data_IF_522002898656
#
_entry.id   IF_522002898656
#
_cell.length_a   1.000
_cell.length_b   1.000
_cell.length_c   1.000
_cell.angle_alpha   90.00
_cell.angle_beta   90.00
_cell.angle_gamma   90.00
#
_symmetry.space_group_name_H-M   'P 1'
#
loop_
_entity.id
_entity.type
_entity.pdbx_description
1 polymer ?
#
# COMPACT_ATOMS: atom_id res chain seq x y z
N UNK A 1 -14.85 -7.46 -2.22
CA UNK A 1 -13.72 -8.47 -1.80
C UNK A 1 -13.41 -8.43 -0.48
N UNK A 2 -13.68 -9.49 0.57
CA UNK A 2 -13.36 -8.66 2.13
C UNK A 2 -12.20 -9.90 2.32
N UNK A 3 -11.05 -9.59 2.68
CA UNK A 3 -9.84 -10.63 3.50
C UNK A 3 -9.94 -10.52 4.81
N UNK A 4 -11.02 -9.82 5.97
CA UNK A 4 -11.56 -9.34 7.00
C UNK A 4 -10.51 -10.82 7.72
N UNK A 5 -11.28 -11.72 7.36
CA UNK A 5 -10.83 -13.10 8.17
C UNK A 5 -9.36 -13.43 8.03
N UNK A 6 -8.68 -13.43 7.04
CA UNK A 6 -7.27 -13.52 7.19
C UNK A 6 -5.94 -12.79 7.80
N UNK A 7 -6.61 -11.38 8.32
CA UNK A 7 -6.29 -10.31 8.91
C UNK A 7 -5.97 -10.78 10.10
N UNK A 8 -4.67 -11.31 10.75
CA UNK A 8 -4.39 -11.10 11.71
C UNK A 8 -3.71 -10.22 12.66
N UNK A 9 -3.80 -9.72 13.79
CA UNK A 9 -3.03 -8.68 14.80
C UNK A 9 -1.37 -9.18 14.95
N UNK A 10 -0.87 -7.61 14.36
CA UNK A 10 0.56 -7.72 14.83
C UNK A 10 0.87 -6.89 15.37
N UNK A 11 1.87 -7.44 16.80
CA UNK A 11 2.21 -6.38 17.78
C UNK A 11 3.64 -6.14 18.03
N UNK A 12 3.45 -5.36 17.11
CA UNK A 12 4.90 -4.31 16.98
C UNK A 12 5.46 -3.47 17.72
N UNK A 13 6.40 -3.31 18.47
CA UNK A 13 6.86 -2.30 19.26
C UNK A 13 7.64 -0.85 18.66
N UNK A 14 7.70 -1.34 17.10
CA UNK A 14 8.10 -0.27 16.55
C UNK A 14 7.08 0.66 15.77
N UNK A 15 6.87 2.00 16.05
CA UNK A 15 5.58 2.40 15.39
C UNK A 15 5.24 2.53 14.09
N UNK A 16 4.77 1.99 13.34
CA UNK A 16 4.61 2.20 11.42
C UNK A 16 3.73 3.60 11.30
N UNK A 17 4.54 4.30 11.16
CA UNK A 17 3.49 5.52 10.42
C UNK A 17 3.74 5.64 8.93
N UNK A 18 2.37 5.47 7.87
CA UNK A 18 2.22 5.46 6.70
C UNK A 18 1.82 6.61 6.10
N UNK A 19 2.21 7.52 5.54
CA UNK A 19 1.74 8.70 4.49
C UNK A 19 1.70 8.43 3.30
N UNK A 20 0.32 8.51 2.80
CA UNK A 20 -0.29 8.14 1.72
C UNK A 20 -0.56 9.47 0.80
N UNK A 21 -0.01 9.29 -0.36
CA UNK A 21 -0.74 10.12 -1.13
C UNK A 21 -2.38 9.98 -1.53
N UNK A 22 -2.92 11.29 -1.98
CA UNK A 22 -4.37 11.50 -2.01
C UNK A 22 -4.73 10.61 -2.98
N UNK A 23 -4.01 10.50 -4.32
CA UNK A 23 -4.66 9.75 -5.40
C UNK A 23 -4.69 8.28 -5.29
N UNK A 24 -3.90 7.89 -4.54
CA UNK A 24 -3.76 6.46 -3.58
C UNK A 24 -5.30 5.88 -3.34
N UNK A 25 -6.02 6.97 -2.59
CA UNK A 25 -7.15 6.72 -2.00
C UNK A 25 -8.56 5.69 -2.40
N UNK A 26 -8.08 6.29 -4.09
CA UNK A 26 -9.06 6.01 -4.53
C UNK A 26 -9.25 4.00 -4.85
N UNK A 27 -8.21 3.53 -5.17
CA UNK A 27 -8.78 1.97 -5.30
C UNK A 27 -8.89 1.06 -4.35
N UNK A 28 -9.98 0.13 -3.98
CA UNK A 28 -10.18 -0.60 -2.94
C UNK A 28 -9.47 -1.59 -2.36
N UNK A 29 -9.31 -1.40 -0.84
CA UNK A 29 -8.50 -2.26 -0.08
C UNK A 29 -7.02 -1.98 -0.48
N UNK A 30 -6.70 -0.39 -0.57
CA UNK A 30 -4.80 -0.58 -0.63
C UNK A 30 -4.37 -1.32 0.20
N UNK A 31 -2.94 -2.02 -0.14
CA UNK A 31 -1.90 -2.55 0.82
C UNK A 31 -1.27 -1.03 2.51
N UNK A 32 -1.64 -0.28 1.89
CA UNK A 32 -2.02 0.91 3.36
C UNK A 32 -2.72 0.75 4.24
N UNK A 33 -3.59 0.21 4.16
CA UNK A 33 -5.39 -0.08 5.05
C UNK A 33 -4.93 -1.44 5.62
N UNK A 34 -4.54 -2.04 4.53
CA UNK A 34 -4.14 -3.73 5.29
C UNK A 34 -3.22 -3.66 6.54
N UNK A 35 -1.85 -2.67 6.07
CA UNK A 35 -0.77 -2.57 7.23
C UNK A 35 -1.71 -2.35 8.37
N UNK A 36 -2.38 -1.37 8.11
CA UNK A 36 -2.46 -0.73 9.02
C UNK A 36 -3.66 -1.46 10.00
N UNK A 37 -4.46 -2.28 9.49
CA UNK A 37 -5.28 -3.00 10.10
C UNK A 37 -4.55 -4.51 10.62
N UNK A 38 -3.51 -4.89 10.62
CA UNK A 38 -2.06 -5.66 10.83
C UNK A 38 -2.03 -4.96 12.41
N UNK A 39 -0.90 -3.89 11.57
CA UNK A 39 -0.23 -3.50 12.96
C UNK A 39 -0.79 -2.74 13.77
N UNK A 40 -0.64 -3.53 15.33
CA UNK A 40 -1.34 -2.58 16.25
C UNK A 40 -1.19 -1.78 16.95
N UNK A 41 0.65 -1.06 16.46
CA UNK A 41 1.46 0.34 17.16
C UNK A 41 1.69 0.83 15.36
N UNK A 42 0.22 1.22 14.44
CA UNK A 42 0.69 1.94 13.52
C UNK A 42 -0.71 2.93 12.61
N UNK A 43 0.06 3.66 12.27
CA UNK A 43 -1.18 4.96 11.56
C UNK A 43 -1.11 5.29 10.11
N UNK A 44 -2.37 5.16 9.66
CA UNK A 44 -2.01 5.96 7.95
C UNK A 44 -2.35 7.22 8.25
N UNK A 45 -2.16 8.28 7.58
CA UNK A 45 -2.45 9.79 7.14
C UNK A 45 -2.32 9.70 5.50
N UNK A 46 -3.54 10.28 4.98
CA UNK A 46 -3.85 11.04 3.52
C UNK A 46 -3.72 12.13 3.82
N UNK A 47 -2.82 12.55 2.38
CA UNK A 47 -3.01 14.33 2.41
C UNK A 47 -1.32 14.46 1.73
N UNK A 48 -0.80 15.61 1.56
CA UNK A 48 0.27 16.04 0.85
C UNK A 48 1.39 16.93 2.18
N UNK A 49 0.84 16.80 2.37
CA UNK A 49 1.60 18.07 3.66
C UNK A 49 1.48 17.72 5.18
N UNK A 50 2.14 18.05 6.57
CA UNK A 50 1.91 17.63 7.79
C UNK A 50 2.87 18.93 8.36
N UNK A 51 3.07 19.31 9.34
CA UNK A 51 3.37 20.07 9.90
C UNK A 51 4.59 19.63 10.70
N UNK A 52 5.16 18.18 11.25
CA UNK A 52 5.60 17.46 11.77
C UNK A 52 4.81 16.43 12.56
N UNK A 53 6.31 15.28 13.08
CA UNK A 53 5.34 14.16 13.49
C UNK A 53 4.88 14.24 14.70
N UNK A 54 4.83 15.99 15.70
CA UNK A 54 4.55 15.92 17.21
C UNK A 54 2.71 16.46 16.77
N UNK A 55 2.69 16.79 15.51
CA UNK A 55 1.45 17.44 15.00
C UNK A 55 0.22 15.82 14.51
N UNK A 56 1.38 15.24 13.78
CA UNK A 56 0.57 13.53 13.52
C UNK A 56 0.52 12.93 14.53
N UNK A 57 1.06 12.52 15.36
CA UNK A 57 1.31 11.86 16.39
C UNK A 57 0.74 12.13 17.60
N UNK A 58 0.38 13.81 17.90
CA UNK A 58 -0.09 14.30 19.17
C UNK A 58 0.77 13.91 20.57
N UNK A 59 1.95 14.01 20.40
CA UNK A 59 3.25 14.28 21.20
C UNK A 59 4.40 14.32 20.86
N UNK A 60 5.26 15.08 21.68
CA UNK A 60 6.48 14.83 21.49
C UNK A 60 7.31 13.79 21.40
N UNK A 61 7.62 13.89 19.81
CA UNK A 61 9.05 12.82 19.53
C UNK A 61 9.82 13.46 18.59
N UNK A 62 11.38 12.50 19.01
CA UNK A 62 12.59 13.19 18.52
C UNK A 62 12.75 12.47 16.96
N UNK A 63 12.21 13.33 16.20
CA UNK A 63 13.20 12.49 14.62
C UNK A 63 14.21 12.33 14.31
N UNK A 64 15.25 12.22 15.71
CA UNK A 64 16.52 10.93 15.14
C UNK A 64 16.20 9.88 15.45
N UNK A 65 15.07 9.87 16.53
CA UNK A 65 14.80 7.49 16.79
C UNK A 65 13.37 7.47 15.79
N UNK A 66 13.50 8.32 14.65
CA UNK A 66 12.43 7.58 13.91
C UNK A 66 13.38 7.70 11.83
N UNK A 67 12.89 6.43 11.55
CA UNK A 67 13.45 6.24 10.10
C UNK A 67 12.57 6.40 9.28
N UNK A 68 12.67 6.95 7.88
CA UNK A 68 11.80 7.30 6.74
C UNK A 68 12.80 5.97 6.01
N UNK A 69 11.95 5.42 4.79
CA UNK A 69 12.03 4.78 3.72
C UNK A 69 12.64 5.47 2.81
N UNK A 70 13.97 5.45 2.03
CA UNK A 70 14.86 6.79 1.49
C UNK A 70 14.21 5.86 -0.13
N UNK A 71 14.24 7.30 -0.78
CA UNK A 71 13.45 6.99 -1.85
C UNK A 71 14.64 7.70 -3.16
N UNK A 72 16.31 7.93 -2.53
CA UNK A 72 16.73 8.38 -3.42
C UNK A 72 17.97 7.63 -3.93
N UNK A 73 18.82 7.82 -4.69
CA UNK A 73 19.94 6.95 -5.43
C UNK A 73 20.30 6.40 -3.66
N UNK A 74 21.09 5.09 -3.89
CA UNK A 74 22.07 4.61 -2.84
C UNK A 74 22.97 3.84 -3.53
N UNK A 75 24.23 4.07 -3.26
CA UNK A 75 25.79 3.84 -3.98
C UNK A 75 25.96 2.94 -3.44
N UNK A 76 26.41 1.91 -4.50
CA UNK A 76 27.28 0.34 -4.00
C UNK A 76 28.36 0.63 -3.57
N UNK A 77 28.46 0.14 -1.87
CA UNK A 77 29.81 -0.29 -1.11
C UNK A 77 30.47 -1.35 -2.06
N UNK A 78 31.44 -1.76 -2.31
CA UNK A 78 32.04 -3.35 -2.86
C UNK A 78 31.96 -4.36 -1.61
N UNK A 79 31.06 -4.37 -1.01
CA UNK A 79 30.69 -4.68 0.13
C UNK A 79 29.64 -5.83 -0.01
N UNK A 80 28.82 -7.12 0.99
CA UNK A 80 27.84 -7.74 1.28
C UNK A 80 26.87 -6.70 2.02
N UNK A 81 25.73 -6.10 0.90
CA UNK A 81 24.66 -5.30 1.39
C UNK A 81 23.80 -5.43 2.80
N UNK A 82 23.79 -4.96 3.70
CA UNK A 82 22.67 -5.23 4.42
C UNK A 82 21.24 -5.33 4.26
N UNK A 83 20.30 -6.01 4.59
CA UNK A 83 19.30 -6.05 4.04
C UNK A 83 18.45 -4.58 4.17
N UNK A 84 18.92 -4.14 5.84
CA UNK A 84 18.67 -2.76 6.23
C UNK A 84 19.73 -1.66 6.51
N UNK A 85 19.69 -1.23 6.07
CA UNK A 85 21.03 -0.03 6.66
C UNK A 85 20.46 1.33 6.65
N UNK A 86 21.24 2.27 7.48
CA UNK A 86 20.91 3.90 7.57
C UNK A 86 22.40 4.24 6.39
N UNK A 87 21.32 5.23 6.03
CA UNK A 87 22.29 6.23 5.01
C UNK A 87 22.35 7.56 5.25
N UNK A 88 23.63 8.11 4.83
CA UNK A 88 23.72 9.95 4.79
C UNK A 88 22.84 10.71 3.25
N UNK A 89 22.89 11.50 3.84
CA UNK A 89 22.53 12.57 2.44
C UNK A 89 22.65 12.17 0.85
N UNK A 90 23.94 11.50 0.68
CA UNK A 90 24.50 11.29 -0.59
C UNK A 90 24.27 9.77 -1.31
N UNK A 91 23.40 8.85 -0.20
CA UNK A 91 22.81 7.48 -0.19
C UNK A 91 24.13 6.76 0.42
N UNK A 92 24.80 6.89 1.09
CA UNK A 92 26.45 5.96 1.50
C UNK A 92 25.79 5.47 2.79
N UNK A 93 25.65 4.07 3.11
CA UNK A 93 25.59 3.33 4.44
C UNK A 93 26.37 4.37 5.62
N UNK A 94 25.86 4.25 6.72
CA UNK A 94 26.58 4.75 7.74
C UNK A 94 27.03 3.48 8.65
N UNK A 95 28.27 3.70 9.43
CA UNK A 95 29.34 2.40 9.82
C UNK A 95 28.38 1.71 11.53
N UNK A 96 27.51 3.09 11.90
CA UNK A 96 26.88 2.99 12.91
C UNK A 96 25.33 2.47 12.89
N UNK A 97 25.25 2.12 11.82
CA UNK A 97 23.93 1.48 11.78
C UNK A 97 23.05 0.65 11.75
N UNK A 98 23.54 -0.35 12.80
CA UNK A 98 23.41 -1.46 13.65
C UNK A 98 22.52 -0.60 14.45
N UNK A 99 23.20 0.22 15.49
CA UNK A 99 23.02 0.82 17.22
C UNK A 99 22.09 2.16 16.38
N UNK A 100 22.12 2.81 15.01
CA UNK A 100 20.88 3.71 14.70
C UNK A 100 19.80 2.95 14.72
N UNK A 101 19.41 1.56 14.47
CA UNK A 101 18.29 0.65 13.72
C UNK A 101 17.67 0.69 15.55
N UNK A 102 18.50 -0.16 16.23
CA UNK A 102 18.06 -0.66 17.29
C UNK A 102 17.63 0.59 18.77
N UNK A 103 17.56 1.82 18.16
CA UNK A 103 17.26 3.58 18.98
C UNK A 103 16.10 3.67 18.10
N UNK A 104 15.79 2.90 17.27
CA UNK A 104 14.46 3.06 16.37
C UNK A 104 13.08 3.54 17.45
N UNK A 105 12.51 4.00 17.27
CA UNK A 105 10.52 4.54 18.36
C UNK A 105 9.95 4.38 17.12
N UNK A 106 10.28 4.55 15.81
CA UNK A 106 9.14 4.42 14.34
C UNK A 106 9.68 4.65 13.15
N UNK A 107 8.54 4.40 11.89
CA UNK A 107 9.54 4.00 10.99
C UNK A 107 8.23 4.87 10.13
N UNK A 108 8.72 5.73 8.74
CA UNK A 108 7.59 5.93 8.12
C UNK A 108 8.04 5.62 6.93
N UNK A 109 6.50 5.16 5.93
CA UNK A 109 6.30 4.82 4.73
C UNK A 109 5.64 5.45 3.66
N UNK A 110 6.51 6.08 2.64
CA UNK A 110 5.41 7.09 2.22
C UNK A 110 5.15 6.36 0.89
N UNK A 111 3.61 6.02 0.88
CA UNK A 111 2.54 5.49 0.06
C UNK A 111 2.08 6.47 -1.60
N UNK A 112 2.51 5.43 -2.30
CA UNK A 112 2.27 6.19 -3.63
C UNK A 112 3.06 5.47 -5.10
N UNK A 113 2.92 5.93 -6.12
CA UNK A 113 4.08 5.98 -6.85
C UNK A 113 5.27 6.24 -6.65
N UNK A 114 6.23 6.23 -7.43
CA UNK A 114 7.34 6.78 -7.18
C UNK A 114 7.53 8.49 -7.32
N UNK A 115 7.00 8.73 -8.43
CA UNK A 115 6.27 10.48 -8.52
C UNK A 115 5.76 11.27 -7.10
N UNK A 116 4.92 10.26 -6.89
CA UNK A 116 4.42 10.38 -5.79
C UNK A 116 4.84 10.34 -4.24
N UNK A 117 5.55 9.84 -4.21
CA UNK A 117 6.14 9.63 -2.88
C UNK A 117 7.24 10.66 -2.79
N UNK A 118 8.40 10.84 -4.09
CA UNK A 118 8.75 11.75 -3.84
C UNK A 118 8.10 13.48 -3.78
N UNK A 119 6.89 13.80 -3.87
CA UNK A 119 6.14 14.64 -3.99
C UNK A 119 6.02 14.55 -2.52
N UNK A 120 5.39 13.79 -1.67
CA UNK A 120 5.31 13.48 -0.61
C UNK A 120 6.77 13.91 0.13
N UNK A 121 7.49 13.02 0.53
CA UNK A 121 8.98 13.73 0.48
C UNK A 121 9.39 15.23 0.50
N UNK A 122 8.97 16.05 -0.30
CA UNK A 122 9.56 17.66 -0.82
C UNK A 122 8.88 18.41 0.28
N UNK A 123 7.32 18.02 -0.04
CA UNK A 123 6.24 18.23 0.77
C UNK A 123 6.09 18.69 2.66
N UNK A 124 6.95 17.52 3.03
CA UNK A 124 7.16 17.30 4.38
C UNK A 124 8.87 17.58 4.87
N UNK A 125 9.69 18.49 4.26
CA UNK A 125 10.87 19.12 5.22
C UNK A 125 11.14 18.24 6.00
N UNK A 126 10.09 17.68 7.32
CA UNK A 126 10.81 17.36 8.56
C UNK A 126 11.22 16.10 7.95
N UNK A 127 10.99 15.32 7.36
CA UNK A 127 11.61 14.00 6.82
C UNK A 127 12.54 14.26 6.62
N UNK A 128 13.42 14.97 6.64
CA UNK A 128 15.35 15.56 5.94
C UNK A 128 15.84 15.22 7.64
N UNK A 129 14.64 14.94 9.14
CA UNK A 129 15.51 15.73 10.35
C UNK A 129 15.80 13.85 10.63
N UNK A 130 14.78 13.07 9.80
CA UNK A 130 14.72 11.46 10.13
C UNK A 130 15.73 10.65 9.76
N UNK A 131 16.13 9.31 10.02
CA UNK A 131 17.02 8.73 9.42
C UNK A 131 16.72 8.14 8.23
N UNK A 132 17.49 8.11 7.20
CA UNK A 132 17.13 7.59 5.85
C UNK A 132 17.75 5.91 6.36
N UNK A 133 16.49 5.37 5.82
CA UNK A 133 16.88 3.66 5.72
C UNK A 133 16.56 3.44 4.61
N UNK A 134 16.78 2.61 4.01
CA UNK A 134 17.48 1.99 2.57
C UNK A 134 17.26 0.59 2.83
N UNK A 135 16.49 -0.29 2.30
CA UNK A 135 16.16 -2.17 1.97
C UNK A 135 16.73 -2.56 0.48
N UNK A 136 17.24 -3.58 1.39
CA UNK A 136 17.99 -4.33 -0.01
C UNK A 136 17.24 -5.59 0.50
N UNK A 137 15.95 -6.16 0.18
CA UNK A 137 15.38 -7.41 0.16
C UNK A 137 16.07 -8.86 -0.36
N UNK A 138 16.15 -9.67 0.31
CA UNK A 138 16.92 -10.98 -0.83
C UNK A 138 15.80 -11.47 -1.30
N UNK A 139 14.67 -11.17 -1.13
CA UNK A 139 13.39 -11.79 -1.75
C UNK A 139 12.49 -11.21 -2.90
N UNK A 140 11.80 -11.73 -3.83
CA UNK A 140 10.79 -11.14 -4.80
C UNK A 140 9.98 -10.73 -4.09
N UNK A 141 9.04 -9.27 -4.55
CA UNK A 141 7.77 -8.73 -4.10
C UNK A 141 6.66 -9.98 -4.54
N UNK A 142 5.92 -10.34 -3.53
CA UNK A 142 4.80 -11.19 -4.02
C UNK A 142 3.95 -10.31 -5.58
N UNK A 143 4.18 -8.97 -4.93
CA UNK A 143 3.52 -8.09 -6.69
C UNK A 143 4.03 -8.06 -7.87
N UNK A 144 5.10 -9.02 -8.40
CA UNK A 144 6.03 -9.04 -8.48
C UNK A 144 5.55 -9.47 -10.33
N UNK A 145 4.17 -9.95 -10.60
CA UNK A 145 3.92 -10.11 -11.58
C UNK A 145 2.66 -9.02 -12.25
N UNK A 146 2.35 -8.40 -11.49
CA UNK A 146 1.09 -7.42 -11.10
C UNK A 146 0.96 -5.98 -11.94
N UNK A 147 2.14 -5.50 -11.59
CA UNK A 147 2.35 -4.49 -12.09
C UNK A 147 3.87 -4.23 -12.70
N UNK A 148 4.21 -3.32 -13.62
CA UNK A 148 5.47 -2.81 -14.35
C UNK A 148 6.05 -1.92 -12.98
N UNK A 149 7.11 -2.34 -12.33
CA UNK A 149 7.25 -1.96 -11.54
C UNK A 149 8.85 -1.42 -11.83
N UNK A 150 9.38 0.41 -11.43
CA UNK A 150 10.80 0.62 -12.23
C UNK A 150 11.92 -0.02 -11.79
N UNK A 151 11.91 -0.89 -10.96
CA UNK A 151 13.16 -1.81 -10.43
C UNK A 151 12.67 -3.23 -10.00
N UNK A 152 13.29 -4.05 -10.29
CA UNK A 152 13.36 -5.29 -9.76
C UNK A 152 13.02 -5.74 -8.35
N UNK A 153 12.80 -5.03 -7.29
CA UNK A 153 13.31 -5.35 -6.32
C UNK A 153 12.04 -4.37 -5.18
N UNK A 154 11.09 -3.64 -6.28
CA UNK A 154 9.81 -2.85 -5.32
C UNK A 154 9.08 -3.39 -4.68
N UNK A 155 9.00 -3.21 -3.45
CA UNK A 155 8.26 -3.60 -2.49
C UNK A 155 6.94 -2.95 -2.40
N UNK A 156 5.85 -3.38 -2.80
CA UNK A 156 4.41 -3.19 -1.64
C UNK A 156 5.01 -2.00 -0.30
N UNK A 157 3.77 -0.93 -0.25
CA UNK A 157 3.75 -0.91 1.16
C UNK A 157 3.83 -1.32 2.68
N UNK A 158 3.36 -2.49 2.37
CA UNK A 158 2.51 -3.49 3.23
C UNK A 158 4.19 -4.23 3.25
N UNK A 159 4.52 -5.17 2.36
CA UNK A 159 5.99 -5.77 2.19
C UNK A 159 7.19 -5.04 3.36
N UNK A 160 7.46 -3.40 2.42
CA UNK A 160 8.01 -3.15 2.69
C UNK A 160 7.82 -2.60 4.31
N UNK A 161 7.19 -2.22 4.80
CA UNK A 161 6.77 -1.84 6.01
C UNK A 161 6.91 -3.50 6.85
N UNK A 162 6.53 -4.45 6.55
CA UNK A 162 6.50 -5.61 7.52
C UNK A 162 7.79 -5.92 7.85
N UNK A 163 8.81 -5.78 6.40
CA UNK A 163 10.20 -6.41 6.08
C UNK A 163 10.98 -5.64 7.14
N UNK A 164 10.63 -4.04 7.44
CA UNK A 164 11.31 -3.44 8.07
C UNK A 164 11.06 -3.46 9.44
N UNK A 165 9.81 -3.58 10.09
CA UNK A 165 9.98 -4.22 11.44
C UNK A 165 10.39 -5.49 11.77
N UNK A 166 10.45 -6.61 10.80
CA UNK A 166 10.54 -7.80 11.05
C UNK A 166 11.94 -8.06 10.99
N UNK A 167 12.66 -7.09 10.39
CA UNK A 167 14.61 -6.61 11.06
C UNK A 167 14.55 -5.95 12.40
N UNK A 168 13.75 -5.04 12.53
CA UNK A 168 13.97 -4.35 13.04
C UNK A 168 13.80 -4.83 15.36
N UNK A 169 12.59 -5.11 14.93
CA UNK A 169 12.29 -6.24 15.90
C UNK A 169 12.97 -7.89 16.47
N UNK A 170 13.58 -8.10 15.40
CA UNK A 170 14.34 -9.93 15.54
C UNK A 170 13.43 -10.64 14.99
N UNK A 171 12.12 -10.45 14.58
CA UNK A 171 10.89 -11.83 14.35
C UNK A 171 10.68 -11.63 13.22
N UNK A 172 10.96 -12.73 12.84
CA UNK A 172 10.68 -13.36 11.10
C UNK A 172 9.06 -13.38 11.03
N UNK A 173 8.32 -14.09 12.23
CA UNK A 173 6.92 -14.47 11.61
C UNK A 173 6.09 -12.88 11.93
N UNK A 174 6.95 -11.74 12.08
CA UNK A 174 6.02 -10.49 11.81
C UNK A 174 5.65 -10.56 10.31
N UNK A 175 7.16 -10.61 9.44
CA UNK A 175 6.77 -10.74 8.01
C UNK A 175 5.39 -11.84 7.38
N UNK A 176 5.86 -12.79 8.04
CA UNK A 176 5.51 -14.11 7.27
C UNK A 176 3.65 -13.76 7.68
N UNK A 177 3.54 -13.32 9.32
CA UNK A 177 2.19 -12.69 9.36
C UNK A 177 1.27 -11.63 8.69
N UNK A 178 2.16 -11.06 8.30
CA UNK A 178 1.85 -9.66 7.47
C UNK A 178 1.48 -10.33 6.05
N UNK A 179 1.87 -10.96 5.02
CA UNK A 179 2.09 -11.18 3.77
C UNK A 179 0.72 -12.69 3.87
N UNK A 180 0.58 -13.09 5.01
CA UNK A 180 -0.65 -13.79 4.70
C UNK A 180 -2.03 -13.20 3.83
N UNK A 181 -2.64 -12.40 4.43
CA UNK A 181 -3.66 -11.90 3.80
C UNK A 181 -3.28 -11.53 2.39
N UNK A 182 -2.49 -10.84 2.76
CA UNK A 182 -1.89 -9.64 0.95
C UNK A 182 -2.05 -11.21 0.13
N UNK A 183 -1.05 -12.31 0.30
CA UNK A 183 -1.10 -13.54 -0.69
C UNK A 183 -2.54 -13.96 -1.42
N UNK A 184 -3.41 -13.72 -0.08
CA UNK A 184 -4.99 -14.29 -0.76
C UNK A 184 -5.75 -13.02 -1.34
N UNK A 185 -5.49 -11.61 -1.25
CA UNK A 185 -5.67 -10.88 -1.44
C UNK A 185 -5.73 -10.84 -3.75
N UNK A 186 -4.12 -10.59 -3.56
CA UNK A 186 -3.30 -11.07 -4.67
C UNK A 186 -4.29 -12.16 -5.36
N UNK A 187 -3.84 -13.26 -4.81
CA UNK A 187 -4.76 -14.82 -5.57
C UNK A 187 -6.09 -14.39 -5.99
N UNK A 188 -7.05 -13.84 -5.33
CA UNK A 188 -8.89 -13.47 -5.38
C UNK A 188 -8.40 -12.34 -6.41
N UNK A 189 -7.34 -11.27 -6.66
CA UNK A 189 -7.37 -10.27 -7.76
C UNK A 189 -6.93 -11.16 -8.91
N UNK A 190 -6.08 -11.85 -9.02
CA UNK A 190 -5.93 -12.86 -10.55
C UNK A 190 -7.09 -13.69 -10.43
N UNK A 191 -8.08 -13.97 -10.09
CA UNK A 191 -9.08 -15.14 -10.73
C UNK A 191 -10.03 -14.15 -11.85
N UNK A 192 -9.90 -15.17 -12.80
CA UNK A 192 -11.02 -14.30 -13.81
C UNK A 192 -12.30 -13.90 -13.16
N UNK A 193 -13.29 -12.88 -13.35
CA UNK A 193 -14.49 -13.04 -13.58
C UNK A 193 -15.25 -13.19 -13.99
N UNK A 194 -16.09 -14.49 -13.28
CA UNK A 194 -16.86 -14.88 -14.25
C UNK A 194 -17.93 -14.09 -15.27
N UNK A 195 -17.87 -14.57 -16.24
CA UNK A 195 -18.34 -13.86 -17.91
C UNK A 195 -19.60 -13.90 -17.19
N UNK A 196 -20.61 -12.54 -17.43
CA UNK A 196 -21.62 -12.27 -16.68
C UNK A 196 -22.90 -13.31 -17.76
N UNK A 197 -23.40 -14.10 -17.24
CA UNK A 197 -24.47 -15.04 -17.62
C UNK A 197 -25.12 -14.36 -19.22
N UNK A 198 -24.68 -14.87 -20.46
CA UNK A 198 -25.87 -14.54 -21.51
C UNK A 198 -27.04 -14.37 -21.16
N UNK A 199 -27.70 -13.13 -21.71
CA UNK A 199 -28.91 -13.32 -21.02
C UNK A 199 -29.85 -13.84 -21.93
N UNK A 200 -30.33 -14.94 -21.79
CA UNK A 200 -31.29 -15.89 -22.59
C UNK A 200 -31.92 -14.45 -23.67
N UNK A 201 -32.30 -15.56 -24.73
CA UNK A 201 -33.18 -14.46 -25.72
C UNK A 201 -34.54 -14.19 -25.39
N UNK A 202 -34.54 -12.84 -25.61
CA UNK A 202 -36.54 -12.90 -25.29
C UNK A 202 -36.63 -13.34 -26.19
N UNK A 203 -38.08 -13.87 -25.97
CA UNK A 203 -38.76 -14.66 -26.66
C UNK A 203 -40.00 -13.62 -27.22
N UNK A 204 -40.25 -13.56 -28.44
CA UNK A 204 -40.98 -12.77 -29.26
C UNK A 204 -42.06 -13.80 -29.39
N UNK A 205 -42.50 -14.00 -28.23
CA UNK A 205 -44.15 -15.23 -28.27
C UNK A 205 -45.27 -14.00 -28.17
N UNK A 206 -45.83 -13.11 -28.82
CA UNK A 206 -47.42 -13.49 -29.44
C UNK A 206 -48.16 -12.93 -28.64
N UNK A 207 -49.20 -11.73 -28.83
CA UNK A 207 -50.38 -11.22 -28.27
C UNK A 207 -50.79 -10.41 -29.67
N UNK A 208 -51.99 -11.59 -30.53
CA UNK A 208 -52.88 -10.91 -31.22
C UNK A 208 -54.28 -10.46 -30.05
N UNK A 209 -54.64 -9.86 -30.65
CA UNK A 209 -56.60 -9.36 -30.60
C UNK A 209 -57.41 -8.70 -31.80
N UNK A 210 -57.73 -9.57 -31.72
CA UNK A 210 -58.61 -9.24 -32.83
C UNK A 210 -60.02 -8.69 -32.07
N UNK A 211 -61.21 -8.20 -33.00
CA UNK A 211 -62.24 -7.17 -32.66
C UNK A 211 -62.40 -6.09 -32.91
N UNK A 212 -63.01 -5.21 -33.62
CA UNK A 212 -64.77 -5.88 -34.36
C UNK A 212 -65.28 -5.31 -34.62
N UNK A 213 -66.10 -5.56 -36.13
CA UNK A 213 -66.69 -4.60 -37.22
C UNK A 213 -67.46 -4.13 -37.10
N UNK A 214 -67.99 -2.92 -37.40
CA UNK A 214 -69.33 -1.83 -36.93
C UNK A 214 -69.76 -0.62 -37.76
N UNK A 215 -70.23 -0.44 -38.71
CA UNK A 215 -70.17 0.35 -39.93
C UNK A 215 -71.17 1.37 -39.55
N UNK A 216 -71.80 1.94 -40.89
CA UNK A 216 -72.75 2.95 -40.99
C UNK A 216 -72.25 4.46 -40.72
N UNK A 217 -72.91 5.53 -41.39
CA UNK A 217 -72.83 5.80 -42.98
C UNK A 217 -73.12 7.22 -43.27
N UNK A 218 -72.68 7.69 -44.53
CA UNK A 218 -73.82 8.07 -45.73
C UNK A 218 -73.86 9.74 -45.27
N UNK A 219 -73.61 10.59 -46.10
CA UNK A 219 -74.52 11.94 -46.32
C UNK A 219 -73.45 13.09 -46.95
N UNK A 220 -73.93 13.17 -48.05
CA UNK A 220 -73.03 14.03 -49.03
C UNK A 220 -73.30 15.47 -48.30
N UNK A 221 -72.34 16.46 -48.53
CA UNK A 221 -72.28 17.70 -49.37
C UNK A 221 -71.14 18.48 -49.20
#
# INVERSE_FOLDING_TARGET
MCICEAVQPIDNGVFLLILQHPQEKRENLGTAQIAHLQFANSMVKVGLSWPGLKRILGREVDPKRWGVLYLGPVKEGGAPRAEVAVVDKNGQPLRDSAEILEELEGVIVLDGTWSQAKTLWWRNAWLLKCRRIVLNPQFRSLYGQARKEPRRDSVSTLEAGAFLLSRLEGDQAILDTALKPFSLLLKKLRQPRPRPAAQPPRDDAGGAADGEDGGEGGGED
#
